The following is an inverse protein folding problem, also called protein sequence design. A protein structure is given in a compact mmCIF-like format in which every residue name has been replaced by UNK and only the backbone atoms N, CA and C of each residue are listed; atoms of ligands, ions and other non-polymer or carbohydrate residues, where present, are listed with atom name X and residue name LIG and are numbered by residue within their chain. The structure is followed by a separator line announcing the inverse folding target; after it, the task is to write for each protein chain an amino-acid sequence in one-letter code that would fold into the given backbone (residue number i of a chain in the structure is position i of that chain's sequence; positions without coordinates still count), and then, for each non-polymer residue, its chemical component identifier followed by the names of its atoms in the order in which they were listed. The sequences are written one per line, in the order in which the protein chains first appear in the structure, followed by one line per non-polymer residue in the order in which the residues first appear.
data_IF_220195117196
#
_entry.id   IF_220195117196
#
_cell.length_a   1.000
_cell.length_b   1.000
_cell.length_c   1.000
_cell.angle_alpha   90.00
_cell.angle_beta   90.00
_cell.angle_gamma   90.00
#
_symmetry.space_group_name_H-M   'P 1'
#
loop_
_entity.id
_entity.type
_entity.pdbx_description
1 polymer ?
#
# COMPACT_ATOMS: atom_id res chain seq x y z
N UNK A 1 -35.82 -6.11 -8.96
CA UNK A 1 -34.82 -6.36 -9.77
C UNK A 1 -33.77 -5.36 -8.96
N UNK A 2 -33.57 -4.29 -8.83
CA UNK A 2 -32.83 -3.18 -8.58
C UNK A 2 -31.82 -3.27 -7.29
N UNK A 3 -32.09 -3.93 -6.21
CA UNK A 3 -31.30 -4.43 -5.47
C UNK A 3 -29.95 -4.96 -5.51
N UNK A 4 -29.54 -5.87 -6.25
CA UNK A 4 -28.45 -6.79 -6.97
C UNK A 4 -27.16 -5.89 -7.12
N UNK A 5 -27.91 -4.65 -7.77
CA UNK A 5 -26.84 -3.67 -8.33
C UNK A 5 -25.91 -2.70 -7.51
N UNK A 6 -26.38 -2.54 -6.57
CA UNK A 6 -26.03 -1.32 -5.85
C UNK A 6 -24.97 -1.65 -4.58
N UNK A 7 -24.99 -3.36 -4.39
CA UNK A 7 -23.88 -4.03 -3.67
C UNK A 7 -22.66 -4.62 -4.64
N UNK A 8 -22.44 -4.63 -5.85
CA UNK A 8 -21.59 -4.55 -6.53
C UNK A 8 -20.78 -3.64 -6.53
N UNK A 9 -20.88 -1.79 -6.95
CA UNK A 9 -20.32 -1.12 -6.16
C UNK A 9 -19.75 -1.02 -5.18
N UNK A 10 -19.82 -1.39 -4.23
CA UNK A 10 -19.51 -1.21 -2.51
C UNK A 10 -18.50 -2.08 -2.56
N UNK A 11 -18.37 -3.39 -3.17
CA UNK A 11 -17.26 -4.44 -2.95
C UNK A 11 -15.52 -3.70 -3.32
N UNK A 12 -15.81 -2.70 -4.39
CA UNK A 12 -14.99 -2.72 -5.10
C UNK A 12 -13.92 -1.34 -4.58
N UNK A 13 -15.10 -0.41 -3.93
CA UNK A 13 -14.65 0.49 -3.15
C UNK A 13 -14.26 0.05 -1.49
N UNK A 14 -14.38 -0.71 -1.18
CA UNK A 14 -14.04 -1.60 0.06
C UNK A 14 -12.39 -1.16 -0.20
N UNK A 15 -12.29 -0.95 1.13
CA UNK A 15 -10.66 -0.49 1.78
C UNK A 15 -9.71 -2.61 1.88
N UNK A 16 -10.56 -3.30 1.81
CA UNK A 16 -10.03 -4.73 2.08
C UNK A 16 -10.21 -5.06 0.54
N UNK A 17 -10.94 -4.78 -0.21
CA UNK A 17 -11.02 -5.19 -1.98
C UNK A 17 -9.27 -4.66 -2.27
N UNK A 18 -9.15 -3.50 -2.21
CA UNK A 18 -8.25 -2.25 -2.73
C UNK A 18 -6.40 -2.91 -2.08
N UNK A 19 -6.54 -2.91 -1.06
CA UNK A 19 -5.41 -3.86 -0.36
C UNK A 19 -5.09 -5.03 -0.75
N UNK A 20 -6.16 -6.08 -0.83
CA UNK A 20 -5.96 -7.25 -1.21
C UNK A 20 -5.64 -7.51 -2.70
N UNK A 21 -6.28 -6.44 -3.49
CA UNK A 21 -6.18 -6.61 -5.08
C UNK A 21 -4.24 -6.15 -5.20
N UNK A 22 -4.24 -5.06 -4.28
CA UNK A 22 -2.84 -4.67 -4.52
C UNK A 22 -1.45 -5.81 -4.22
N UNK A 23 -1.82 -6.04 -3.00
CA UNK A 23 -0.97 -7.33 -2.70
C UNK A 23 -0.80 -8.45 -3.95
N UNK A 24 -2.35 -8.92 -4.70
CA UNK A 24 -2.38 -10.06 -5.18
C UNK A 24 -1.65 -9.49 -6.66
N UNK A 25 -1.82 -7.92 -7.26
CA UNK A 25 -0.85 -7.83 -8.40
C UNK A 25 0.72 -7.73 -7.70
N UNK A 26 1.45 -7.43 -6.49
CA UNK A 26 2.75 -7.37 -5.85
C UNK A 26 3.32 -8.93 -6.34
N UNK A 27 2.53 -9.76 -6.09
CA UNK A 27 2.53 -10.98 -5.94
C UNK A 27 3.13 -11.95 -7.19
N UNK A 28 1.45 -11.26 -7.98
CA UNK A 28 1.80 -11.79 -9.41
C UNK A 28 3.43 -11.46 -10.43
N UNK A 29 3.23 -9.99 -10.38
CA UNK A 29 4.61 -9.63 -10.26
C UNK A 29 6.41 -10.08 -10.16
N UNK A 30 6.13 -10.47 -8.81
CA UNK A 30 6.99 -11.22 -8.44
C UNK A 30 7.68 -12.82 -8.63
N UNK A 31 6.20 -13.49 -8.70
CA UNK A 31 6.09 -14.78 -9.15
C UNK A 31 6.52 -14.95 -10.57
N UNK A 32 5.71 -13.97 -11.79
CA UNK A 32 6.46 -13.60 -13.10
C UNK A 32 7.88 -13.83 -13.20
N UNK A 33 8.20 -12.59 -12.34
CA UNK A 33 10.00 -12.31 -12.60
C UNK A 33 10.31 -13.53 -12.12
N UNK A 34 10.34 -14.21 -11.23
CA UNK A 34 10.93 -15.11 -10.51
C UNK A 34 11.23 -16.76 -11.46
N UNK A 35 9.87 -16.70 -12.32
CA UNK A 35 9.31 -18.04 -13.40
C UNK A 35 9.91 -17.63 -14.35
N UNK A 36 10.28 -16.49 -14.55
CA UNK A 36 11.10 -15.85 -16.19
C UNK A 36 12.55 -15.77 -16.51
N UNK A 37 12.55 -15.22 -15.35
CA UNK A 37 14.12 -14.48 -15.47
C UNK A 37 14.85 -15.52 -14.75
N UNK A 38 15.50 -16.77 -14.00
CA UNK A 38 16.30 -17.33 -13.91
C UNK A 38 15.75 -18.93 -14.89
N UNK A 39 15.00 -19.04 -15.71
CA UNK A 39 14.85 -19.83 -16.44
C UNK A 39 15.70 -18.99 -18.05
N UNK A 40 15.56 -17.71 -17.96
CA UNK A 40 16.07 -17.18 -18.92
C UNK A 40 17.87 -17.25 -19.12
N UNK A 41 18.19 -16.90 -17.58
CA UNK A 41 19.52 -16.86 -17.75
C UNK A 41 20.38 -18.04 -17.61
N UNK A 42 18.89 -18.76 -17.27
CA UNK A 42 19.87 -20.54 -17.33
C UNK A 42 20.01 -21.46 -18.88
N UNK A 43 19.34 -20.94 -19.81
CA UNK A 43 19.25 -21.25 -20.99
C UNK A 43 20.23 -20.19 -21.71
N UNK A 44 20.44 -18.92 -21.54
CA UNK A 44 21.70 -18.25 -21.89
C UNK A 44 23.01 -18.66 -21.83
N UNK A 45 23.53 -19.18 -20.00
CA UNK A 45 24.09 -20.03 -20.02
C UNK A 45 24.60 -21.46 -20.80
N UNK A 46 23.93 -22.44 -21.05
CA UNK A 46 23.73 -23.35 -21.34
C UNK A 46 24.26 -23.52 -22.98
N UNK A 47 23.26 -22.00 -23.24
CA UNK A 47 23.85 -21.91 -24.79
C UNK A 47 25.09 -21.78 -24.83
N UNK A 48 26.16 -20.83 -23.98
CA UNK A 48 27.17 -20.42 -23.76
C UNK A 48 28.21 -21.26 -24.23
N UNK A 49 27.82 -22.26 -22.91
CA UNK A 49 28.67 -23.15 -22.40
C UNK A 49 28.73 -24.46 -23.87
N UNK A 50 27.42 -24.68 -24.61
CA UNK A 50 27.48 -25.39 -25.58
C UNK A 50 28.04 -24.93 -26.80
N UNK A 51 28.30 -23.85 -27.01
CA UNK A 51 29.08 -22.98 -28.22
C UNK A 51 30.90 -23.21 -27.70
N UNK A 52 30.87 -22.64 -26.41
CA UNK A 52 32.51 -23.58 -25.77
C UNK A 52 33.09 -24.74 -25.99
N UNK A 53 32.13 -25.75 -25.61
CA UNK A 53 32.28 -26.97 -25.77
C UNK A 53 32.58 -27.74 -26.88
N UNK A 54 31.54 -27.33 -28.05
CA UNK A 54 31.47 -27.74 -29.02
C UNK A 54 32.55 -27.00 -30.00
N UNK A 55 32.45 -25.81 -30.25
CA UNK A 55 34.22 -25.34 -30.74
C UNK A 55 34.96 -25.76 -30.17
N UNK A 56 35.12 -26.42 -28.92
CA UNK A 56 36.66 -26.26 -28.49
C UNK A 56 36.64 -27.86 -28.98
N UNK A 57 35.78 -28.80 -29.46
CA UNK A 57 35.91 -30.28 -29.53
C UNK A 57 35.96 -30.21 -31.47
N UNK A 58 35.04 -29.01 -32.12
CA UNK A 58 35.63 -29.18 -33.46
C UNK A 58 37.50 -28.54 -33.74
N UNK A 59 37.65 -27.59 -33.04
CA UNK A 59 38.87 -26.96 -33.18
C UNK A 59 39.91 -28.24 -32.67
N UNK A 60 39.94 -28.78 -32.14
CA UNK A 60 40.57 -30.12 -31.91
C UNK A 60 40.63 -31.25 -33.08
N UNK A 61 39.45 -31.33 -33.54
CA UNK A 61 39.15 -32.48 -34.79
C UNK A 61 40.11 -31.56 -35.98
N UNK A 62 39.76 -30.46 -36.43
CA UNK A 62 40.28 -29.43 -37.58
C UNK A 62 42.20 -29.50 -37.13
N UNK A 63 42.74 -29.55 -35.49
CA UNK A 63 44.03 -29.39 -35.52
C UNK A 63 44.79 -30.97 -35.74
N UNK A 64 43.82 -32.33 -35.64
CA UNK A 64 43.76 -33.12 -35.60
C UNK A 64 44.38 -33.62 -37.29
N UNK A 65 43.63 -32.58 -37.86
CA UNK A 65 43.59 -32.69 -39.60
C UNK A 65 45.08 -31.56 -40.32
N UNK A 66 45.12 -31.20 -39.86
CA UNK A 66 45.53 -29.70 -40.15
C UNK A 66 47.53 -30.03 -40.42
N UNK A 67 47.86 -30.79 -40.07
CA UNK A 67 49.26 -31.57 -40.88
C UNK A 67 48.70 -32.42 -41.73
N UNK A 68 47.44 -32.22 -42.73
CA UNK A 68 47.59 -33.22 -44.06
C UNK A 68 47.40 -32.03 -45.14
N UNK A 69 48.44 -32.44 -45.68
CA UNK A 69 48.22 -31.54 -46.97
C UNK A 69 46.98 -31.75 -48.23
N UNK A 70 46.31 -33.09 -48.34
CA UNK A 70 45.31 -33.59 -48.90
C UNK A 70 44.32 -34.18 -47.23
N UNK A 71 42.77 -33.61 -47.61
CA UNK A 71 42.18 -34.81 -46.95
C UNK A 71 41.41 -36.04 -47.69
N UNK A 72 41.76 -37.17 -47.56
CA UNK A 72 41.40 -38.67 -47.58
C UNK A 72 40.58 -39.15 -46.79
N UNK A 73 39.89 -40.16 -47.23
CA UNK A 73 38.62 -40.61 -46.83
C UNK A 73 39.47 -42.20 -45.72
N UNK A 74 40.91 -42.15 -46.12
CA UNK A 74 41.36 -42.80 -45.45
C UNK A 74 42.09 -42.06 -44.22
N UNK A 75 42.88 -41.40 -44.42
CA UNK A 75 44.01 -39.91 -43.39
C UNK A 75 42.74 -39.63 -42.58
N UNK A 76 41.75 -39.11 -43.18
CA UNK A 76 40.71 -38.97 -42.04
C UNK A 76 40.24 -39.29 -41.87
N UNK A 77 39.92 -40.59 -41.82
CA UNK A 77 39.35 -42.09 -40.94
C UNK A 77 40.22 -42.26 -39.72
N UNK A 78 41.91 -42.51 -39.95
CA UNK A 78 43.22 -43.04 -39.00
C UNK A 78 42.85 -41.75 -38.29
N UNK A 79 42.47 -40.23 -38.40
CA UNK A 79 43.09 -39.45 -37.76
C UNK A 79 41.58 -38.95 -36.69
N UNK A 80 40.39 -39.16 -36.99
CA UNK A 80 39.14 -39.20 -36.29
C UNK A 80 39.08 -40.16 -35.25
N UNK A 81 40.15 -41.52 -35.80
CA UNK A 81 40.18 -42.66 -34.87
C UNK A 81 40.52 -42.26 -33.29
N UNK A 82 41.61 -41.02 -33.19
CA UNK A 82 41.89 -40.66 -31.75
C UNK A 82 41.00 -39.80 -31.14
N UNK A 83 39.94 -39.16 -31.98
CA UNK A 83 38.92 -38.26 -31.48
C UNK A 83 37.62 -39.03 -31.02
N UNK A 84 37.26 -40.46 -31.01
CA UNK A 84 36.12 -40.84 -31.38
C UNK A 84 35.14 -40.93 -29.84
N UNK A 85 36.05 -40.62 -28.66
CA UNK A 85 35.19 -40.47 -27.65
C UNK A 85 34.61 -39.00 -27.16
N UNK A 86 34.15 -38.50 -27.92
CA UNK A 86 33.38 -37.06 -27.85
C UNK A 86 32.41 -37.04 -27.80
N UNK A 87 31.62 -37.99 -27.59
CA UNK A 87 30.19 -37.69 -27.35
C UNK A 87 29.06 -37.00 -27.68
N UNK A 88 29.94 -36.43 -29.03
CA UNK A 88 29.12 -35.86 -30.20
C UNK A 88 28.05 -36.86 -30.76
N UNK A 89 26.83 -36.77 -31.29
CA UNK A 89 25.65 -37.34 -32.22
C UNK A 89 26.11 -37.51 -33.44
N UNK A 90 26.89 -36.40 -34.01
CA UNK A 90 27.21 -36.68 -35.76
C UNK A 90 28.52 -35.88 -35.91
N UNK A 91 29.54 -36.45 -36.27
CA UNK A 91 30.64 -35.17 -37.04
C UNK A 91 30.58 -36.21 -38.10
N UNK A 92 31.28 -34.84 -39.19
CA UNK A 92 31.26 -35.06 -40.32
C UNK A 92 32.46 -34.42 -41.00
N UNK A 93 33.28 -34.66 -41.77
CA UNK A 93 34.65 -33.99 -42.17
C UNK A 93 34.30 -34.03 -43.81
N UNK A 94 34.36 -33.13 -44.83
CA UNK A 94 34.62 -32.70 -45.89
C UNK A 94 35.71 -31.91 -46.73
N UNK A 95 35.31 -32.60 -48.16
CA UNK A 95 36.75 -31.99 -49.12
C UNK A 95 36.58 -30.30 -49.34
N UNK A 96 37.29 -29.75 -49.79
CA UNK A 96 37.23 -28.18 -50.17
C UNK A 96 35.75 -28.07 -50.91
N UNK A 97 35.48 -29.29 -51.73
CA UNK A 97 34.08 -29.12 -52.55
C UNK A 97 33.03 -29.54 -51.93
N UNK A 98 32.94 -29.59 -50.58
CA UNK A 98 31.57 -29.89 -49.27
C UNK A 98 31.51 -31.41 -49.19
N UNK A 99 32.17 -32.20 -50.42
CA UNK A 99 32.22 -33.89 -50.55
C UNK A 99 32.52 -34.65 -49.37
N UNK A 100 31.59 -35.12 -48.31
CA UNK A 100 31.79 -36.17 -47.05
C UNK A 100 32.74 -36.89 -47.44
N UNK A 101 33.76 -37.31 -46.61
CA UNK A 101 34.83 -38.27 -46.50
C UNK A 101 34.75 -38.71 -45.08
N UNK A 102 34.13 -38.18 -43.83
CA UNK A 102 34.15 -38.71 -42.82
C UNK A 102 32.56 -38.01 -42.17
N UNK A 103 31.93 -39.76 -41.75
CA UNK A 103 30.57 -39.46 -40.94
C UNK A 103 30.86 -40.67 -40.16
N UNK A 104 30.27 -40.40 -38.97
CA UNK A 104 30.03 -41.31 -37.21
C UNK A 104 28.85 -41.71 -37.66
N UNK A 105 28.15 -41.57 -38.17
CA UNK A 105 26.87 -42.54 -38.55
C UNK A 105 27.00 -43.51 -39.62
N UNK A 106 26.94 -44.90 -38.70
CA UNK A 106 26.44 -46.31 -39.46
C UNK A 106 25.88 -46.49 -40.62
N UNK A 107 24.44 -45.78 -39.76
CA UNK A 107 23.43 -46.24 -40.60
C UNK A 107 22.68 -44.84 -41.26
N UNK A 108 22.97 -44.68 -42.77
CA UNK A 108 22.68 -43.81 -43.66
C UNK A 108 23.30 -42.34 -43.77
N UNK A 109 24.58 -42.86 -43.51
CA UNK A 109 25.81 -42.55 -43.52
C UNK A 109 25.86 -41.24 -45.06
N UNK A 110 26.62 -39.78 -44.95
CA UNK A 110 26.34 -39.31 -45.97
C UNK A 110 28.01 -38.97 -46.92
N UNK A 111 28.45 -40.91 -46.87
CA UNK A 111 29.62 -40.67 -47.73
C UNK A 111 29.54 -40.61 -48.90
N UNK A 112 30.63 -39.85 -49.23
CA UNK A 112 30.74 -39.68 -50.65
C UNK A 112 29.87 -38.39 -51.56
N UNK A 113 28.90 -38.16 -50.51
CA UNK A 113 27.68 -37.41 -50.92
C UNK A 113 28.28 -35.76 -50.39
N UNK A 114 27.47 -34.73 -51.17
CA UNK A 114 27.74 -33.43 -50.86
C UNK A 114 26.80 -32.83 -49.84
N UNK A 115 27.63 -31.88 -48.70
CA UNK A 115 26.81 -32.10 -47.87
C UNK A 115 26.57 -30.37 -48.15
N UNK A 116 25.57 -29.72 -47.72
CA UNK A 116 24.74 -28.54 -47.97
C UNK A 116 24.69 -28.15 -46.52
N UNK A 117 24.60 -28.31 -45.57
CA UNK A 117 24.62 -27.35 -44.29
C UNK A 117 25.03 -26.20 -44.08
N UNK A 118 24.13 -25.48 -43.75
CA UNK A 118 24.72 -23.88 -43.75
C UNK A 118 26.34 -23.58 -43.06
N UNK A 119 25.99 -24.36 -42.10
CA UNK A 119 27.16 -24.52 -41.37
C UNK A 119 28.75 -24.81 -42.31
N UNK A 120 28.45 -25.75 -42.82
CA UNK A 120 29.77 -26.25 -43.36
C UNK A 120 30.10 -25.48 -44.45
N UNK A 121 29.09 -25.08 -45.47
CA UNK A 121 29.19 -23.75 -46.53
C UNK A 121 29.96 -23.00 -45.95
N UNK A 122 29.60 -22.25 -44.69
CA UNK A 122 30.49 -20.88 -44.17
C UNK A 122 31.50 -21.26 -43.80
N UNK A 123 31.99 -22.50 -43.02
CA UNK A 123 33.47 -23.22 -42.77
C UNK A 123 34.08 -22.97 -43.99
N UNK A 124 34.03 -23.84 -45.33
CA UNK A 124 34.32 -23.40 -46.48
C UNK A 124 34.45 -22.08 -47.33
N UNK A 125 34.05 -21.07 -46.63
CA UNK A 125 34.64 -19.60 -46.76
C UNK A 125 35.29 -19.48 -46.01
N UNK A 126 35.72 -19.93 -45.22
CA UNK A 126 36.67 -19.74 -44.23
C UNK A 126 36.03 -19.49 -42.82
N UNK A 127 35.03 -18.96 -42.42
CA UNK A 127 34.26 -18.99 -40.78
C UNK A 127 33.66 -19.65 -40.26
N UNK A 128 34.76 -19.63 -39.35
CA UNK A 128 33.76 -20.58 -37.78
C UNK A 128 32.49 -19.91 -37.71
N UNK A 129 32.02 -21.31 -37.28
CA UNK A 129 29.80 -21.29 -37.29
C UNK A 129 30.05 -22.16 -36.27
N UNK A 130 29.13 -21.30 -35.88
CA UNK A 130 27.92 -22.42 -34.19
C UNK A 130 26.78 -22.06 -34.20
N UNK A 131 25.61 -22.56 -34.31
CA UNK A 131 24.60 -22.49 -34.68
C UNK A 131 23.82 -23.29 -33.26
N UNK A 132 22.98 -23.01 -32.32
CA UNK A 132 22.29 -23.68 -31.27
C UNK A 132 20.44 -23.42 -31.08
N UNK A 133 19.90 -24.16 -30.81
CA UNK A 133 18.52 -24.16 -30.68
C UNK A 133 17.95 -25.28 -29.64
N UNK A 134 16.80 -24.68 -29.08
CA UNK A 134 15.94 -25.88 -28.11
C UNK A 134 14.92 -26.25 -28.78
N UNK A 135 14.74 -27.20 -28.32
CA UNK A 135 13.17 -27.85 -29.85
C UNK A 135 12.85 -29.25 -29.22
N UNK A 136 11.60 -29.67 -29.14
CA UNK A 136 11.22 -30.97 -28.02
C UNK A 136 12.05 -30.79 -27.56
N UNK A 137 12.42 -30.38 -26.55
CA UNK A 137 13.13 -31.25 -25.29
C UNK A 137 14.35 -31.62 -25.28
N UNK A 138 14.84 -30.78 -26.38
CA UNK A 138 16.67 -31.08 -26.65
C UNK A 138 17.03 -29.57 -27.30
N UNK A 139 18.85 -29.68 -26.53
CA UNK A 139 19.46 -28.78 -27.10
C UNK A 139 19.96 -29.32 -28.72
N UNK A 140 19.89 -28.64 -29.30
CA UNK A 140 20.02 -29.22 -31.18
C UNK A 140 21.61 -27.99 -31.01
N UNK A 141 22.48 -28.41 -30.93
CA UNK A 141 23.95 -27.56 -31.65
C UNK A 141 24.81 -28.06 -32.74
N UNK A 142 25.33 -27.38 -33.29
CA UNK A 142 26.01 -27.46 -34.99
C UNK A 142 26.73 -26.67 -34.52
N UNK A 143 28.00 -27.10 -34.65
CA UNK A 143 29.60 -26.12 -35.09
C UNK A 143 30.00 -26.46 -36.82
N UNK A 144 30.93 -25.76 -37.22
CA UNK A 144 31.44 -25.79 -38.33
C UNK A 144 32.95 -25.02 -38.57
N UNK A 145 34.14 -25.69 -38.36
CA UNK A 145 35.34 -25.15 -38.57
C UNK A 145 35.96 -25.74 -40.25
N UNK A 146 36.46 -24.28 -40.37
CA UNK A 146 37.49 -24.53 -42.21
C UNK A 146 38.83 -25.67 -41.31
N UNK A 147 39.14 -26.32 -42.30
CA UNK A 147 40.26 -27.74 -42.09
C UNK A 147 41.64 -26.46 -43.07
N UNK A 148 42.50 -26.09 -42.50
CA UNK A 148 43.56 -25.09 -43.38
C UNK A 148 45.21 -26.06 -43.33
N UNK A 149 45.65 -25.87 -44.48
CA UNK A 149 46.55 -26.35 -44.90
C UNK A 149 47.41 -25.04 -45.25
N UNK A 150 48.42 -24.61 -44.99
CA UNK A 150 49.66 -23.51 -45.90
C UNK A 150 48.44 -22.49 -46.30
N UNK A 151 48.14 -21.90 -45.12
CA UNK A 151 46.71 -20.99 -45.41
C UNK A 151 45.56 -21.64 -46.39
N UNK A 152 45.30 -22.33 -46.97
CA UNK A 152 44.65 -22.78 -47.84
C UNK A 152 43.45 -23.24 -47.39
N UNK A 153 42.19 -23.25 -47.76
CA UNK A 153 40.98 -24.34 -47.16
C UNK A 153 41.16 -25.86 -47.90
N UNK A 154 41.56 -27.20 -47.28
CA UNK A 154 41.48 -27.96 -48.01
C UNK A 154 40.22 -28.89 -47.33
N UNK A 155 39.36 -28.16 -46.87
CA UNK A 155 38.06 -28.97 -45.92
C UNK A 155 37.28 -28.35 -44.75
N UNK A 156 36.56 -28.83 -44.13
CA UNK A 156 35.41 -28.53 -43.11
C UNK A 156 35.37 -29.27 -41.79
N UNK A 157 35.50 -29.60 -41.07
CA UNK A 157 34.62 -30.06 -39.86
C UNK A 157 33.54 -29.69 -39.16
N UNK A 158 32.38 -30.65 -39.18
CA UNK A 158 31.54 -29.91 -38.38
C UNK A 158 30.91 -31.10 -37.43
N UNK A 159 30.27 -30.65 -36.71
CA UNK A 159 30.09 -31.15 -35.32
C UNK A 159 28.56 -31.05 -34.39
N UNK A 160 27.77 -32.36 -34.97
CA UNK A 160 26.19 -31.89 -34.31
C UNK A 160 26.14 -32.63 -32.91
N UNK A 161 25.59 -32.32 -31.94
CA UNK A 161 25.01 -32.83 -30.78
C UNK A 161 23.95 -32.28 -30.12
N UNK A 162 22.93 -33.69 -30.29
CA UNK A 162 21.70 -33.54 -29.87
C UNK A 162 21.87 -34.05 -27.97
N UNK A 163 21.51 -32.88 -27.26
CA UNK A 163 21.53 -33.27 -25.79
C UNK A 163 19.74 -32.98 -25.46
N UNK A 164 19.36 -34.05 -24.83
CA UNK A 164 18.35 -34.25 -24.02
C UNK A 164 18.67 -33.85 -22.04
N UNK A 165 19.87 -34.23 -22.09
CA UNK A 165 19.57 -34.72 -20.67
C UNK A 165 19.98 -33.14 -20.04
N UNK A 166 20.60 -32.37 -20.52
CA UNK A 166 20.84 -30.72 -20.42
C UNK A 166 19.55 -29.94 -20.22
N UNK A 167 18.72 -30.50 -21.44
CA UNK A 167 17.44 -30.19 -21.62
C UNK A 167 16.20 -30.69 -20.32
N UNK A 168 16.38 -31.93 -20.25
CA UNK A 168 15.75 -32.16 -18.61
C UNK A 168 15.99 -31.89 -17.93
N UNK A 169 17.15 -31.53 -17.49
CA UNK A 169 17.12 -30.46 -16.61
C UNK A 169 16.54 -29.24 -16.07
N UNK A 170 16.86 -28.11 -17.14
CA UNK A 170 16.14 -27.19 -17.47
C UNK A 170 14.90 -27.27 -17.35
N UNK A 171 13.91 -28.20 -17.68
CA UNK A 171 12.36 -28.76 -16.87
C UNK A 171 12.18 -28.92 -15.98
N UNK A 172 13.36 -30.00 -15.50
CA UNK A 172 13.20 -30.20 -14.09
C UNK A 172 13.10 -29.24 -13.17
N UNK A 173 13.80 -27.86 -13.56
CA UNK A 173 14.44 -26.61 -12.48
C UNK A 173 13.27 -25.88 -12.89
N UNK A 174 12.45 -25.18 -13.90
CA UNK A 174 11.11 -24.95 -14.40
C UNK A 174 10.29 -25.77 -13.51
N UNK A 175 10.26 -26.73 -13.67
CA UNK A 175 8.70 -27.63 -12.96
C UNK A 175 8.64 -27.51 -11.05
N UNK A 176 10.32 -27.49 -10.65
CA UNK A 176 10.25 -26.97 -9.38
C UNK A 176 10.06 -25.70 -9.23
N UNK A 177 10.53 -25.07 -9.60
CA UNK A 177 10.03 -23.23 -9.26
C UNK A 177 8.60 -22.83 -9.56
N UNK A 178 8.17 -23.98 -10.66
CA UNK A 178 6.82 -23.63 -10.45
C UNK A 178 5.46 -24.23 -9.49
N UNK A 179 6.38 -25.37 -8.61
CA UNK A 179 6.04 -25.77 -7.34
C UNK A 179 6.23 -24.93 -6.09
N UNK A 180 7.64 -24.45 -6.37
CA UNK A 180 7.32 -23.67 -5.11
C UNK A 180 7.27 -22.26 -5.61
N UNK A 181 6.92 -21.50 -6.58
CA UNK A 181 5.74 -20.38 -6.45
C UNK A 181 4.55 -20.58 -6.26
N UNK A 182 4.04 -22.09 -6.65
CA UNK A 182 2.67 -21.89 -6.29
C UNK A 182 2.47 -22.41 -4.37
N UNK A 183 3.48 -22.56 -3.77
CA UNK A 183 2.97 -23.31 -2.47
C UNK A 183 3.82 -21.38 -1.94
N UNK A 184 4.27 -20.75 -2.53
CA UNK A 184 4.29 -19.30 -1.86
C UNK A 184 3.28 -18.28 -1.93
N UNK A 185 3.08 -18.59 -3.34
CA UNK A 185 1.46 -17.78 -3.38
C UNK A 185 0.54 -18.04 -2.62
N UNK A 186 0.04 -19.72 -2.59
CA UNK A 186 -0.68 -20.04 -1.58
C UNK A 186 -0.49 -19.32 -0.08
N UNK A 187 0.57 -19.43 0.25
CA UNK A 187 0.86 -18.69 1.68
C UNK A 187 0.55 -17.10 1.77
N UNK A 188 1.05 -16.65 0.79
CA UNK A 188 1.15 -15.18 0.64
C UNK A 188 -0.19 -14.77 0.52
N UNK A 189 -1.42 -15.87 -0.04
CA UNK A 189 -2.64 -15.20 -0.44
C UNK A 189 -3.29 -15.63 0.96
N UNK A 190 -3.21 -16.42 1.76
CA UNK A 190 -3.46 -16.99 3.43
C UNK A 190 -2.99 -15.78 4.11
N UNK A 191 -2.05 -15.11 4.33
CA UNK A 191 -1.26 -14.64 5.23
C UNK A 191 -2.30 -13.23 5.15
N UNK A 192 -2.14 -12.33 3.96
CA UNK A 192 -2.79 -11.15 2.65
C UNK A 192 -4.19 -11.49 3.41
N UNK A 193 -4.48 -12.35 3.28
CA UNK A 193 -6.09 -12.50 4.02
C UNK A 193 -6.48 -12.63 5.41
N UNK A 194 -5.84 -12.95 6.51
CA UNK A 194 -5.79 -13.45 7.43
C UNK A 194 -5.22 -11.40 7.73
N UNK A 195 -4.42 -10.60 7.15
CA UNK A 195 -3.82 -9.36 7.58
C UNK A 195 -4.96 -8.02 7.37
N UNK A 196 -5.71 -8.29 6.48
CA UNK A 196 -6.56 -7.71 5.40
C UNK A 196 -7.61 -7.72 6.70
N UNK A 197 -8.52 -9.23 6.49
CA UNK A 197 -9.45 -9.29 7.83
C UNK A 197 -9.20 -8.61 9.36
N UNK A 198 -7.74 -8.86 9.88
CA UNK A 198 -7.32 -8.16 10.90
C UNK A 198 -7.15 -6.42 11.23
N UNK A 199 -6.95 -6.20 10.21
CA UNK A 199 -6.82 -4.47 9.91
C UNK A 199 -8.00 -4.09 9.37
N UNK A 200 -9.01 -4.43 8.75
CA UNK A 200 -10.19 -4.17 8.03
C UNK A 200 -11.88 -4.32 9.53
N UNK A 201 -11.25 -4.98 10.34
CA UNK A 201 -12.37 -5.67 11.93
C UNK A 201 -11.69 -4.13 12.44
N UNK A 202 -10.70 -3.82 12.62
CA UNK A 202 -10.41 -2.79 13.71
C UNK A 202 -11.04 -1.53 13.41
N UNK A 203 -11.48 -1.32 12.03
CA UNK A 203 -11.38 -0.14 11.26
C UNK A 203 -12.93 0.02 11.50
N UNK A 204 -13.79 -1.26 10.97
CA UNK A 204 -15.03 -1.05 11.19
C UNK A 204 -15.50 -0.53 12.88
N UNK A 205 -14.96 -1.28 13.54
CA UNK A 205 -15.00 -1.22 15.16
C UNK A 205 -15.08 0.74 15.46
N UNK A 206 -14.12 0.81 14.99
CA UNK A 206 -14.10 2.54 15.19
C UNK A 206 -14.83 2.88 14.07
N UNK A 207 -15.17 2.94 13.17
CA UNK A 207 -16.01 3.65 12.66
C UNK A 207 -17.78 3.07 12.82
N UNK A 208 -17.96 2.14 13.73
CA UNK A 208 -19.38 2.17 13.98
C UNK A 208 -19.37 2.78 15.57
N UNK A 209 -18.57 3.08 16.31
CA UNK A 209 -18.35 3.73 17.81
C UNK A 209 -18.43 5.39 16.87
N UNK A 210 -17.92 5.99 15.54
CA UNK A 210 -17.85 7.22 15.15
C UNK A 210 -19.46 7.54 14.75
N UNK A 211 -20.01 6.47 14.66
CA UNK A 211 -21.26 6.18 13.52
C UNK A 211 -22.84 6.90 14.93
N UNK A 212 -21.89 5.80 16.17
CA UNK A 212 -23.26 5.94 16.85
C UNK A 212 -22.74 7.41 17.99
N UNK A 213 -21.72 7.86 18.25
CA UNK A 213 -21.37 9.40 18.75
C UNK A 213 -22.00 9.89 17.64
N UNK A 214 -21.83 10.03 16.59
CA UNK A 214 -23.00 10.85 15.90
C UNK A 214 -24.41 11.12 15.63
N UNK A 215 -25.50 9.80 15.92
CA UNK A 215 -26.31 9.76 16.30
C UNK A 215 -26.82 10.43 17.53
N UNK A 216 -26.06 10.48 18.66
CA UNK A 216 -25.93 11.51 19.82
C UNK A 216 -25.60 10.48 21.44
N UNK A 217 -25.49 8.94 20.57
CA UNK A 217 -24.99 8.65 22.06
C UNK A 217 -23.40 8.18 22.42
N UNK A 218 -23.41 9.88 22.77
CA UNK A 218 -21.79 10.54 23.50
C UNK A 218 -21.40 9.83 24.62
N UNK A 219 -22.32 8.23 25.11
CA UNK A 219 -21.18 7.19 26.16
C UNK A 219 -20.69 6.63 25.85
N UNK A 220 -20.95 6.47 24.17
CA UNK A 220 -20.27 5.18 23.33
C UNK A 220 -18.81 5.34 23.37
N UNK A 221 -18.18 4.15 23.62
CA UNK A 221 -16.63 4.77 23.25
C UNK A 221 -15.81 3.24 22.27
N UNK A 222 -14.90 3.25 21.67
CA UNK A 222 -14.53 2.78 20.51
C UNK A 222 -13.47 1.68 21.09
N UNK A 223 -13.82 0.16 21.37
CA UNK A 223 -12.90 -0.36 22.00
C UNK A 223 -12.08 -1.23 20.58
N UNK A 224 -11.33 -0.90 20.48
CA UNK A 224 -10.08 -1.27 19.86
C UNK A 224 -9.10 -1.86 20.03
N UNK A 225 -8.76 -3.46 20.55
CA UNK A 225 -7.40 -4.35 20.93
C UNK A 225 -6.50 -3.88 20.48
N UNK A 226 -5.09 -3.44 20.64
CA UNK A 226 -3.81 -3.37 19.97
C UNK A 226 -3.05 -2.39 20.77
N UNK A 227 -2.04 -1.80 20.25
CA UNK A 227 -1.31 -0.52 20.74
C UNK A 227 -0.60 -0.02 19.11
N UNK A 228 -1.21 -0.70 18.23
CA UNK A 228 -1.36 0.49 17.22
C UNK A 228 -1.87 1.20 16.93
N UNK A 229 -1.31 2.23 15.54
CA UNK A 229 -1.71 3.14 15.21
C UNK A 229 -3.58 3.72 15.27
N UNK A 230 -4.12 2.53 14.92
CA UNK A 230 -5.52 2.18 15.11
C UNK A 230 -5.89 2.39 16.13
N UNK A 231 -5.41 1.79 17.27
CA UNK A 231 -5.83 1.99 18.63
C UNK A 231 -5.38 3.17 19.09
N UNK A 232 -4.48 3.77 19.08
CA UNK A 232 -3.85 5.10 19.18
C UNK A 232 -5.51 6.46 18.79
N UNK A 233 -5.78 5.77 17.63
CA UNK A 233 -6.78 6.99 16.92
C UNK A 233 -7.92 6.42 17.48
N UNK A 234 -8.15 5.41 17.93
CA UNK A 234 -9.44 5.28 18.98
C UNK A 234 -9.63 5.46 20.43
N UNK A 235 -8.18 5.65 20.77
CA UNK A 235 -8.07 6.69 22.23
C UNK A 235 -8.50 7.88 22.16
N UNK A 236 -7.43 8.36 21.04
CA UNK A 236 -7.84 10.29 20.53
C UNK A 236 -8.90 10.58 20.76
N UNK A 237 -10.36 9.62 19.95
CA UNK A 237 -11.46 9.46 19.41
C UNK A 237 -12.35 9.49 20.59
N UNK A 238 -12.24 8.55 21.36
CA UNK A 238 -12.85 8.28 22.89
C UNK A 238 -12.21 9.64 23.98
N UNK A 239 -11.12 10.33 23.77
CA UNK A 239 -10.53 11.24 24.57
C UNK A 239 -12.13 12.83 24.46
N UNK A 240 -11.85 12.85 22.62
CA UNK A 240 -12.87 13.72 22.20
C UNK A 240 -14.20 13.82 22.58
N UNK A 241 -14.94 12.33 22.88
CA UNK A 241 -15.91 11.78 23.09
C UNK A 241 -16.12 12.10 24.71
N UNK A 242 -15.47 11.80 25.26
CA UNK A 242 -15.63 12.50 26.66
C UNK A 242 -15.31 13.89 26.87
N UNK A 243 -15.30 14.83 26.26
CA UNK A 243 -15.24 16.23 25.83
C UNK A 243 -16.28 16.87 25.94
N UNK A 244 -16.76 15.76 25.19
CA UNK A 244 -18.50 16.06 23.80
C UNK A 244 -19.48 15.74 24.74
N UNK A 245 -19.31 14.92 25.99
CA UNK A 245 -20.43 14.06 26.88
C UNK A 245 -20.37 15.06 27.74
N UNK A 246 -18.63 15.66 28.18
CA UNK A 246 -19.21 16.48 29.19
C UNK A 246 -19.56 17.98 28.58
N UNK A 247 -19.42 18.61 27.88
CA UNK A 247 -20.28 19.48 26.93
C UNK A 247 -21.54 19.35 27.34
N UNK A 248 -21.87 17.81 26.51
CA UNK A 248 -23.57 18.38 26.21
C UNK A 248 -24.13 17.97 27.88
N UNK A 249 -23.99 17.49 28.46
CA UNK A 249 -24.16 17.24 29.84
C UNK A 249 -24.27 18.37 30.90
N UNK A 250 -23.06 19.21 30.72
CA UNK A 250 -23.11 21.10 31.16
C UNK A 250 -24.67 21.85 30.40
N UNK A 251 -24.32 21.20 29.13
CA UNK A 251 -25.82 21.93 28.51
C UNK A 251 -27.17 22.13 28.71
N UNK A 252 -27.36 20.73 29.06
CA UNK A 252 -28.58 19.99 29.12
C UNK A 252 -29.03 20.54 30.72
N UNK A 253 -27.91 20.23 31.49
CA UNK A 253 -27.96 21.27 33.45
C UNK A 253 -27.79 22.26 33.29
N UNK A 254 -27.47 23.21 32.08
CA UNK A 254 -27.85 24.63 32.15
C UNK A 254 -29.13 25.18 31.36
N UNK A 255 -29.61 24.29 30.70
CA UNK A 255 -30.77 24.75 30.18
C UNK A 255 -31.79 24.06 31.37
N UNK A 256 -31.83 23.53 31.64
CA UNK A 256 -32.53 22.93 33.25
C UNK A 256 -32.84 23.55 33.79
N UNK A 257 -31.80 24.18 34.71
CA UNK A 257 -31.24 25.14 35.61
C UNK A 257 -32.44 26.53 35.40
N UNK A 258 -31.75 26.65 34.32
CA UNK A 258 -32.65 28.08 33.55
C UNK A 258 -34.19 27.87 33.52
N UNK A 259 -34.26 27.15 33.03
CA UNK A 259 -35.85 26.44 32.92
C UNK A 259 -36.47 26.99 34.22
N UNK A 260 -35.67 25.96 35.34
CA UNK A 260 -36.42 26.13 36.73
C UNK A 260 -36.37 27.28 37.40
N UNK A 261 -35.15 28.22 37.02
CA UNK A 261 -34.68 29.75 37.79
C UNK A 261 -36.27 30.38 37.07
N UNK A 262 -36.28 30.34 36.02
CA UNK A 262 -37.83 31.41 35.06
C UNK A 262 -38.84 30.67 35.17
N UNK A 263 -39.04 29.54 35.82
CA UNK A 263 -40.43 28.81 36.42
C UNK A 263 -40.87 29.54 37.15
N UNK A 264 -40.14 29.92 38.08
CA UNK A 264 -40.44 30.05 39.84
C UNK A 264 -40.99 31.48 39.77
N UNK A 265 -40.63 32.40 39.70
CA UNK A 265 -40.55 33.75 39.39
C UNK A 265 -41.94 34.14 38.09
N UNK A 266 -41.92 33.39 37.27
CA UNK A 266 -43.05 33.48 36.06
C UNK A 266 -44.39 33.30 36.87
N UNK A 267 -44.08 31.88 37.68
CA UNK A 267 -45.50 31.46 38.42
C UNK A 267 -45.99 32.33 40.04
N UNK A 268 -45.47 32.85 40.34
CA UNK A 268 -45.48 34.07 41.25
C UNK A 268 -46.34 34.90 40.56
N UNK A 269 -45.89 35.88 39.63
CA UNK A 269 -46.55 36.69 39.16
C UNK A 269 -47.85 36.22 38.78
N UNK A 270 -48.08 35.23 37.88
CA UNK A 270 -49.26 34.57 37.08
C UNK A 270 -50.39 34.19 38.89
N UNK A 271 -49.55 33.89 39.75
CA UNK A 271 -50.56 33.62 41.28
C UNK A 271 -50.52 34.69 41.29
N UNK A 272 -50.27 35.91 41.83
CA UNK A 272 -50.77 37.45 42.10
C UNK A 272 -51.52 37.68 41.32
N UNK A 273 -51.34 37.72 39.71
CA UNK A 273 -52.12 38.60 38.57
C UNK A 273 -53.48 37.62 38.71
N UNK A 274 -53.88 36.20 39.48
CA UNK A 274 -54.81 35.22 39.29
C UNK A 274 -55.86 36.13 40.32
N UNK A 275 -54.86 36.55 41.85
CA UNK A 275 -55.49 36.63 42.62
C UNK A 275 -56.24 38.26 42.22
N UNK A 276 -55.42 38.86 42.08
CA UNK A 276 -55.83 40.35 41.71
C UNK A 276 -57.18 39.88 40.64
N UNK A 277 -57.54 39.68 39.86
CA UNK A 277 -58.30 39.95 38.93
C UNK A 277 -60.16 38.41 39.46
N UNK A 278 -58.98 37.64 40.77
CA UNK A 278 -60.50 36.57 40.75
C UNK A 278 -60.96 37.29 42.13
N UNK A 279 -60.76 38.43 42.45
CA UNK A 279 -61.43 39.11 43.81
C UNK A 279 -62.00 40.08 43.30
N UNK A 280 -62.81 40.45 43.61
CA UNK A 280 -64.41 40.91 43.35
C UNK A 280 -64.16 42.62 44.07
N UNK A 281 -63.76 42.50 45.05
CA UNK A 281 -63.51 43.87 45.98
C UNK A 281 -62.20 43.75 46.60
N UNK A 282 -61.15 44.01 45.89
CA UNK A 282 -60.21 44.12 46.35
C UNK A 282 -59.79 45.27 47.28
N UNK A 283 -59.11 45.59 48.48
CA UNK A 283 -58.61 46.81 48.72
C UNK A 283 -57.64 47.29 48.01
N UNK A 284 -57.46 48.80 48.07
CA UNK A 284 -56.36 49.47 47.09
C UNK A 284 -55.28 49.12 47.65
N UNK A 285 -54.70 48.91 49.37
CA UNK A 285 -53.63 48.77 49.40
C UNK A 285 -53.09 47.04 49.30
N UNK A 286 -53.94 45.90 49.16
CA UNK A 286 -54.11 45.05 48.63
C UNK A 286 -53.20 44.96 47.82
N UNK A 287 -54.36 45.66 46.56
CA UNK A 287 -53.83 46.13 45.46
C UNK A 287 -52.42 46.29 44.68
N UNK A 288 -51.81 47.28 45.76
CA UNK A 288 -50.91 47.63 45.65
C UNK A 288 -49.71 46.80 46.07
N UNK A 289 -49.89 46.36 47.30
CA UNK A 289 -48.47 45.59 47.97
C UNK A 289 -48.75 44.77 46.35
N UNK A 290 -50.08 43.93 45.76
CA UNK A 290 -49.52 42.34 44.80
C UNK A 290 -48.84 43.11 43.35
N UNK A 291 -49.26 44.08 43.13
CA UNK A 291 -48.29 45.27 42.20
C UNK A 291 -47.22 45.60 42.36
N UNK A 292 -46.69 45.64 43.38
CA UNK A 292 -45.44 45.61 43.71
C UNK A 292 -44.42 44.14 43.82
N UNK A 293 -45.42 43.67 44.19
CA UNK A 293 -44.45 42.09 44.47
C UNK A 293 -44.52 41.50 42.34
N UNK A 294 -45.60 41.99 41.95
CA UNK A 294 -45.00 41.16 40.38
C UNK A 294 -43.99 42.19 39.73
N UNK A 295 -43.56 43.59 40.23
CA UNK A 295 -42.44 44.12 39.57
C UNK A 295 -41.34 44.01 40.42
N UNK A 296 -41.19 43.25 41.64
CA UNK A 296 -40.05 42.82 41.96
C UNK A 296 -39.84 41.16 41.53
N UNK A 297 -41.01 40.39 41.14
CA UNK A 297 -40.28 39.11 40.39
C UNK A 297 -40.31 39.34 39.12
N UNK A 298 -40.84 40.81 38.44
CA UNK A 298 -40.14 40.87 36.70
C UNK A 298 -38.82 41.83 37.05
N UNK A 299 -38.19 42.04 38.35
CA UNK A 299 -37.25 43.04 38.32
C UNK A 299 -35.91 41.73 38.13
N UNK A 300 -36.17 40.71 38.98
CA UNK A 300 -35.67 39.27 39.37
C UNK A 300 -35.42 38.34 37.83
N UNK A 301 -36.66 38.27 37.01
CA UNK A 301 -36.64 37.72 35.56
C UNK A 301 -35.60 38.64 34.72
N UNK A 302 -35.48 39.82 35.06
CA UNK A 302 -34.65 40.94 34.29
C UNK A 302 -33.41 40.39 34.66
N UNK A 303 -33.15 40.26 35.88
CA UNK A 303 -31.48 39.76 36.48
C UNK A 303 -31.00 38.36 36.01
N UNK A 304 -32.20 37.40 35.82
CA UNK A 304 -31.65 36.27 35.10
C UNK A 304 -31.50 36.19 34.21
N UNK A 305 -31.78 37.01 33.44
CA UNK A 305 -31.82 36.90 31.72
C UNK A 305 -30.91 37.55 31.49
N UNK A 306 -30.22 38.33 32.08
CA UNK A 306 -29.25 39.40 31.88
C UNK A 306 -27.89 38.56 32.11
N UNK A 307 -28.02 37.97 33.68
CA UNK A 307 -27.01 36.59 33.81
C UNK A 307 -26.80 35.32 32.55
N UNK A 308 -27.79 35.26 32.49
CA UNK A 308 -27.73 33.87 31.22
C UNK A 308 -27.23 34.49 30.05
N UNK A 309 -27.58 35.63 29.73
CA UNK A 309 -26.88 36.45 28.67
C UNK A 309 -25.23 36.40 28.56
N UNK A 310 -24.75 36.55 29.94
CA UNK A 310 -23.33 37.20 30.58
C UNK A 310 -22.74 35.88 30.42
N UNK A 311 -23.50 34.83 30.78
CA UNK A 311 -22.69 33.38 30.69
C UNK A 311 -22.60 32.97 29.59
N UNK A 312 -23.40 33.11 28.72
CA UNK A 312 -23.24 32.69 27.31
C UNK A 312 -22.47 33.45 26.27
N UNK A 313 -22.28 34.91 26.92
CA UNK A 313 -20.89 35.54 25.98
C UNK A 313 -19.88 34.85 26.31
N UNK A 314 -19.50 34.45 27.92
CA UNK A 314 -17.89 33.89 28.03
C UNK A 314 -18.10 32.58 27.38
N UNK A 315 -18.98 31.65 27.64
CA UNK A 315 -18.44 30.40 26.83
C UNK A 315 -18.81 30.25 25.21
N UNK A 316 -18.51 31.67 24.15
CA UNK A 316 -18.74 31.73 23.03
C UNK A 316 -17.18 31.78 22.83
N UNK A 317 -16.34 32.14 23.53
CA UNK A 317 -14.85 31.96 23.49
C UNK A 317 -14.17 33.20 22.76
N UNK A 318 -15.04 34.57 22.51
CA UNK A 318 -14.51 35.68 21.72
C UNK A 318 -13.86 36.17 22.57
N UNK A 319 -12.64 35.89 22.78
CA UNK A 319 -11.27 36.09 23.51
C UNK A 319 -11.25 37.56 23.24
N UNK A 320 -12.44 38.73 23.99
CA UNK A 320 -11.62 40.15 23.45
C UNK A 320 -9.88 40.02 23.70
N UNK A 321 -8.71 40.43 22.78
CA UNK A 321 -8.11 40.57 23.11
C UNK A 321 -7.63 41.62 23.87
N UNK A 322 -6.75 41.26 24.96
CA UNK A 322 -6.48 42.21 25.87
C UNK A 322 -6.18 43.82 25.89
N UNK A 323 -6.91 44.47 26.12
CA UNK A 323 -6.26 45.99 25.14
C UNK A 323 -5.55 46.64 26.40
N UNK A 324 -4.27 47.08 26.06
CA UNK A 324 -4.13 48.09 27.61
C UNK A 324 -4.59 48.90 27.69
N UNK A 325 -5.58 49.41 28.73
CA UNK A 325 -6.24 50.29 29.29
C UNK A 325 -5.10 51.02 30.28
N UNK A 326 -5.52 52.35 30.04
CA UNK A 326 -5.08 53.35 31.41
C UNK A 326 -5.79 52.83 32.30
N UNK A 327 -5.36 52.52 33.69
CA UNK A 327 -6.08 52.45 34.85
C UNK A 327 -6.88 53.50 35.65
N UNK A 328 -5.86 54.91 35.29
CA UNK A 328 -6.04 55.84 36.31
C UNK A 328 -7.78 56.71 36.14
N UNK A 329 -8.06 57.03 34.98
CA UNK A 329 -9.46 57.46 35.01
C UNK A 329 -10.62 56.08 35.29
N UNK A 330 -10.34 55.46 34.73
CA UNK A 330 -10.87 54.20 35.59
C UNK A 330 -11.01 54.40 36.53
N UNK A 331 -9.95 54.11 38.00
CA UNK A 331 -10.16 54.40 39.13
C UNK A 331 -10.87 55.46 39.72
N UNK A 332 -10.47 56.62 38.89
CA UNK A 332 -10.92 57.70 39.68
C UNK A 332 -12.43 57.86 39.17
N UNK A 333 -12.97 57.05 37.84
CA UNK A 333 -14.57 57.26 37.86
C UNK A 333 -14.64 56.53 39.21
N UNK A 334 -14.53 55.00 39.10
CA UNK A 334 -15.09 54.71 40.27
C UNK A 334 -15.04 55.53 41.58
N UNK A 335 -13.89 55.95 42.12
CA UNK A 335 -13.79 56.87 43.19
C UNK A 335 -15.17 57.69 43.15
N UNK A 336 -15.09 58.92 42.37
CA UNK A 336 -16.35 59.30 42.04
C UNK A 336 -17.54 58.46 42.33
N UNK A 337 -18.21 57.82 42.07
CA UNK A 337 -19.26 56.91 42.00
C UNK A 337 -19.65 56.51 43.57
N UNK A 338 -18.10 55.79 44.06
CA UNK A 338 -17.76 55.73 45.43
C UNK A 338 -18.16 56.86 46.59
N UNK A 339 -17.65 58.07 46.41
CA UNK A 339 -17.78 59.24 46.77
C UNK A 339 -19.25 59.21 47.29
N UNK A 340 -20.13 59.40 46.70
CA UNK A 340 -21.41 59.23 47.35
C UNK A 340 -21.79 58.79 48.61
N UNK A 341 -21.48 57.51 47.98
CA UNK A 341 -21.69 56.31 49.12
C UNK A 341 -20.80 56.68 50.45
N UNK A 342 -19.20 56.41 50.52
CA UNK A 342 -19.07 57.07 51.48
C UNK A 342 -19.09 58.43 52.15
N UNK A 343 -19.72 59.29 51.63
CA UNK A 343 -20.07 60.27 51.99
C UNK A 343 -21.45 60.05 53.16
N UNK A 344 -22.14 59.19 52.55
CA UNK A 344 -23.56 59.06 53.44
C UNK A 344 -23.28 58.38 54.78
N UNK A 345 -22.04 57.22 54.47
CA UNK A 345 -21.60 57.11 55.64
C UNK A 345 -20.43 57.32 56.36
N UNK A 346 -20.34 58.56 56.43
CA UNK A 346 -19.21 59.11 57.11
C UNK A 346 -17.69 58.61 57.19
N UNK A 347 -17.65 58.06 55.90
CA UNK A 347 -15.89 57.45 55.37
C UNK A 347 -15.48 57.84 54.23
N UNK A 348 -14.26 58.51 54.89
CA UNK A 348 -13.27 58.87 54.00
C UNK A 348 -12.53 57.52 53.08
N UNK A 349 -12.66 58.22 51.63
CA UNK A 349 -12.13 57.32 50.47
C UNK A 349 -10.97 58.25 49.75
N UNK A 350 -10.05 57.01 50.11
CA UNK A 350 -8.63 57.50 49.63
C UNK A 350 -7.98 56.35 48.22
N UNK A 351 -7.38 57.06 47.30
CA UNK A 351 -6.63 56.15 46.32
C UNK A 351 -5.40 56.07 46.55
N UNK A 352 -4.81 55.18 46.50
CA UNK A 352 -3.10 54.77 46.84
C UNK A 352 -2.94 53.77 45.35
N UNK A 353 -2.02 54.46 44.54
CA UNK A 353 -1.56 53.47 43.59
C UNK A 353 0.06 52.58 43.98
N UNK A 354 0.36 52.70 45.46
CA UNK A 354 1.43 52.09 45.63
C UNK A 354 1.67 50.59 45.55
N UNK A 355 0.41 49.48 45.54
CA UNK A 355 0.42 48.66 45.50
C UNK A 355 0.14 48.20 44.62
N UNK A 356 0.17 48.90 43.26
CA UNK A 356 0.01 48.33 41.91
C UNK A 356 1.15 48.61 41.14
#
# INVERSE_FOLDING_TARGET
MDTISKDKGRIWDSLQFKFGLSYILIIAGVLLLLNTYPLRVSQDLVFRSKATTLQSSVSVMVYSLSGLDRLTEENVSQAMAVVEETGLSRILVTDSAGKVLYDTRETNDALGEYSFYTEIVQALLGNDMFSSSYQSGAFRSRAASPVLYQNQIIGAVYAYEYDTEQAALLEGLQGNLLRLSAGIAVVVLCLSGLLSRALTRKIGQLLTAIREVREGAYSHRAEVPGRDEIAQLAQEFNSLTDRLQTTENARRRFVSDASHELKTPLAAIRLLTDSILQTENIDRETAREFVTDIGQEAERLSRITEDLLRLTRLDSNVLERPVVVDALPVLEQVMRMMSLVAQEKGTELTLSLIHI
#
